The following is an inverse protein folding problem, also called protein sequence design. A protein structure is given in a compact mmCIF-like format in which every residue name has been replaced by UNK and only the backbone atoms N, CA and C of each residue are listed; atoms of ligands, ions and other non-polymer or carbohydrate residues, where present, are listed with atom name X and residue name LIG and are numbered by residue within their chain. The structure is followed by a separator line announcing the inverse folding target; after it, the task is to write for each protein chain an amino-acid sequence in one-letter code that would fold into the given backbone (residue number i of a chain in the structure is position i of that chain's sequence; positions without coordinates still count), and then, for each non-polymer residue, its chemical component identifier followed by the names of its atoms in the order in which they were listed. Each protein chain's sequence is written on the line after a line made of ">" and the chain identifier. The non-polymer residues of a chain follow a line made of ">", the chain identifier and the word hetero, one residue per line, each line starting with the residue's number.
data_IF_726456088499
#
_entry.id   IF_726456088499
#
_cell.length_a   1.000
_cell.length_b   1.000
_cell.length_c   1.000
_cell.angle_alpha   90.00
_cell.angle_beta   90.00
_cell.angle_gamma   90.00
#
_symmetry.space_group_name_H-M   'P 1'
#
loop_
_entity.id
_entity.type
_entity.pdbx_description
1 polymer ?
#
# COMPACT_ATOMS: atom_id res chain seq x y z
N UNK A 1 6.34 -8.24 -13.02
CA UNK A 1 6.63 -6.69 -12.09
C UNK A 1 7.32 -5.72 -12.55
N UNK A 2 8.57 -6.11 -13.29
CA UNK A 2 9.67 -4.91 -13.65
C UNK A 2 8.69 -4.28 -14.81
N UNK A 3 7.98 -4.75 -15.90
CA UNK A 3 6.92 -4.27 -16.76
C UNK A 3 5.72 -3.65 -16.21
N UNK A 4 5.50 -3.75 -15.15
CA UNK A 4 4.22 -2.73 -14.81
C UNK A 4 4.52 -1.78 -14.40
N UNK A 5 3.32 -0.80 -14.37
CA UNK A 5 3.80 0.48 -14.05
C UNK A 5 3.39 1.16 -12.54
N UNK A 6 2.65 0.22 -11.75
CA UNK A 6 3.11 0.52 -10.28
C UNK A 6 2.68 -1.16 -9.56
N UNK A 7 2.52 -1.67 -8.43
CA UNK A 7 1.83 -2.72 -7.73
C UNK A 7 1.58 -1.82 -6.97
N UNK A 8 -0.30 -2.48 -6.76
CA UNK A 8 -1.26 -2.14 -5.70
C UNK A 8 -1.21 -3.35 -4.43
N UNK A 9 -0.94 -3.42 -3.42
CA UNK A 9 -2.12 -4.47 -2.80
C UNK A 9 -1.39 -4.70 -1.52
N UNK A 10 -1.89 -5.79 -0.33
CA UNK A 10 -1.66 -5.68 1.16
C UNK A 10 0.15 -5.53 0.99
N UNK A 11 0.31 -5.05 2.43
CA UNK A 11 1.85 -5.25 3.26
C UNK A 11 1.72 -6.60 2.96
N UNK A 12 2.81 -7.35 2.31
CA UNK A 12 3.38 -8.62 2.24
C UNK A 12 4.31 -8.76 0.93
N UNK A 13 4.66 -10.22 1.06
CA UNK A 13 6.05 -10.66 0.67
C UNK A 13 5.83 -9.95 -0.96
N UNK A 14 4.86 -9.89 -1.64
CA UNK A 14 4.58 -9.13 -3.12
C UNK A 14 4.94 -7.58 -3.08
N UNK A 15 4.34 -7.45 -2.09
CA UNK A 15 4.67 -5.50 -2.31
C UNK A 15 6.94 -5.07 -2.58
N UNK A 16 7.20 -5.88 -1.53
CA UNK A 16 8.11 -5.94 -1.37
C UNK A 16 9.28 -6.73 -2.09
N UNK A 17 8.36 -7.45 -2.88
CA UNK A 17 8.92 -7.71 -4.52
C UNK A 17 9.17 -6.70 -5.72
N UNK A 18 7.89 -6.19 -5.33
CA UNK A 18 7.73 -5.03 -6.57
C UNK A 18 8.57 -3.94 -5.92
N UNK A 19 8.75 -3.71 -4.90
CA UNK A 19 10.05 -2.50 -4.92
C UNK A 19 11.00 -3.70 -5.05
N UNK A 20 11.77 -4.17 -5.04
CA UNK A 20 12.99 -4.87 -5.36
C UNK A 20 13.31 -5.23 -6.48
N UNK A 21 11.64 -5.21 -7.61
CA UNK A 21 12.02 -5.23 -8.58
C UNK A 21 11.81 -3.60 -9.69
N UNK A 22 12.37 -2.25 -8.88
CA UNK A 22 12.08 -1.24 -8.91
C UNK A 22 10.57 -0.70 -9.37
N UNK A 23 9.75 -1.10 -9.61
CA UNK A 23 8.17 -0.82 -10.05
C UNK A 23 7.49 0.37 -8.58
N UNK A 24 6.93 1.02 -8.75
CA UNK A 24 6.06 2.24 -7.77
C UNK A 24 5.67 0.70 -7.29
N UNK A 25 5.26 1.74 -5.58
CA UNK A 25 4.14 0.88 -4.96
C UNK A 25 3.17 1.37 -4.07
N UNK A 26 2.06 1.42 -4.48
CA UNK A 26 0.59 1.41 -3.52
C UNK A 26 0.52 0.46 -1.96
N UNK A 27 0.89 0.64 -1.69
CA UNK A 27 0.83 -0.66 -0.26
C UNK A 27 -0.29 -0.37 0.92
N UNK A 28 -1.15 -1.51 1.02
CA UNK A 28 -2.58 -1.20 1.55
C UNK A 28 -2.15 -1.73 3.33
N UNK A 29 -1.93 -1.05 4.22
CA UNK A 29 -1.37 -1.10 5.28
C UNK A 29 -2.68 -1.46 6.40
N UNK A 30 -2.66 -2.58 7.30
CA UNK A 30 -4.02 -2.23 8.60
C UNK A 30 -2.95 -1.82 9.72
N UNK A 31 -3.00 -2.63 10.97
CA UNK A 31 -2.12 -2.49 12.59
C UNK A 31 -0.54 -1.90 12.03
N UNK A 32 -0.11 -3.08 10.80
CA UNK A 32 1.42 -3.09 10.56
C UNK A 32 1.85 -1.39 10.71
N UNK A 33 3.42 -1.40 11.01
CA UNK A 33 3.97 0.31 10.98
C UNK A 33 4.16 0.63 9.30
N UNK A 34 3.51 1.07 8.63
CA UNK A 34 4.38 1.40 6.91
C UNK A 34 5.92 2.05 7.05
N UNK A 35 6.17 2.64 8.28
CA UNK A 35 7.42 2.97 8.52
C UNK A 35 8.26 2.04 8.78
N UNK A 36 7.80 1.34 9.22
CA UNK A 36 9.07 -0.27 9.37
C UNK A 36 9.01 -0.86 8.22
N UNK A 37 7.80 -1.24 7.66
CA UNK A 37 7.56 -2.36 6.77
C UNK A 37 7.18 -1.61 5.10
N UNK A 38 7.51 -0.51 4.99
CA UNK A 38 7.24 0.19 3.77
C UNK A 38 8.21 -0.43 2.56
N UNK A 39 7.46 -0.14 1.13
CA UNK A 39 8.49 -0.51 -0.04
C UNK A 39 9.86 0.39 0.85
N UNK A 40 11.07 -0.12 0.16
CA UNK A 40 12.18 0.70 0.49
C UNK A 40 12.84 0.81 -1.42
N UNK A 41 13.25 2.03 -1.62
CA UNK A 41 13.75 2.30 -2.39
C UNK A 41 13.37 2.72 -3.85
N UNK A 42 12.31 2.81 -3.89
CA UNK A 42 10.95 2.90 -4.80
C UNK A 42 9.82 4.28 -4.47
N UNK A 43 9.57 5.26 -5.43
CA UNK A 43 8.08 5.75 -5.42
C UNK A 43 6.94 4.98 -4.80
N UNK A 44 6.56 5.81 -3.78
CA UNK A 44 5.59 4.76 -2.66
C UNK A 44 4.63 5.32 -2.03
N UNK A 45 3.48 5.28 -1.83
CA UNK A 45 2.54 5.37 -1.03
C UNK A 45 1.97 4.70 -0.25
N UNK A 46 1.90 4.51 1.08
CA UNK A 46 1.33 3.41 2.31
C UNK A 46 0.28 4.13 2.54
N UNK A 47 -0.99 3.05 2.21
CA UNK A 47 -3.00 3.88 2.65
C UNK A 47 -2.87 2.28 3.84
N UNK A 48 -2.93 3.50 4.68
CA UNK A 48 -3.73 3.12 5.87
C UNK A 48 -5.38 3.83 6.62
N UNK A 49 -6.61 2.79 6.83
CA UNK A 49 -7.13 3.53 7.24
C UNK A 49 -7.36 4.59 8.64
N UNK A 50 -8.34 5.42 9.29
CA UNK A 50 -7.85 5.99 10.42
C UNK A 50 -7.25 5.40 11.56
N UNK A 51 -7.02 5.64 12.56
CA UNK A 51 -6.65 4.50 13.52
C UNK A 51 -6.44 5.66 14.65
N UNK A 52 -7.70 4.86 15.94
CA UNK A 52 -7.53 2.98 15.88
C UNK A 52 -8.78 2.45 14.90
N UNK A 53 -8.62 1.53 14.40
CA UNK A 53 -9.75 1.28 13.31
C UNK A 53 -10.95 0.20 14.53
N UNK A 54 -11.99 0.58 14.28
CA UNK A 54 -12.92 -0.73 14.78
C UNK A 54 -13.14 -1.96 14.15
N UNK A 55 -13.08 -2.60 15.01
CA UNK A 55 -13.32 -4.19 13.94
C UNK A 55 -14.57 -4.15 13.12
N UNK A 56 -14.58 -4.64 12.01
CA UNK A 56 -15.45 -5.00 10.94
C UNK A 56 -15.91 -6.15 11.35
N UNK A 57 -14.82 -7.28 11.49
CA UNK A 57 -15.33 -8.83 10.71
C UNK A 57 -15.44 -9.39 12.04
N UNK A 58 -16.44 -8.93 12.92
CA UNK A 58 -16.99 -9.80 13.97
C UNK A 58 -16.27 -10.58 14.59
N UNK A 59 -16.16 -12.31 14.88
CA UNK A 59 -15.41 -12.92 15.88
C UNK A 59 -14.02 -13.07 14.53
N UNK A 60 -13.98 -12.82 13.37
CA UNK A 60 -12.57 -13.08 12.67
C UNK A 60 -11.76 -11.68 13.27
N UNK A 61 -12.27 -10.34 13.49
CA UNK A 61 -11.96 -9.87 13.50
C UNK A 61 -10.80 -9.68 15.24
N UNK A 62 -9.61 -9.66 15.78
CA UNK A 62 -8.94 -9.05 16.61
C UNK A 62 -7.86 -8.04 16.90
N UNK A 63 -8.38 -6.81 17.02
CA UNK A 63 -7.41 -5.58 17.28
C UNK A 63 -6.16 -5.97 17.74
N UNK A 64 -5.75 -6.92 18.41
CA UNK A 64 -4.57 -7.14 19.43
C UNK A 64 -3.20 -7.69 18.86
N UNK A 65 -4.24 -8.38 17.26
CA UNK A 65 -3.37 -9.62 16.79
C UNK A 65 -3.33 -9.06 15.12
N UNK A 66 -2.62 -8.50 15.07
CA UNK A 66 -1.95 -7.57 13.22
C UNK A 66 -2.49 -8.81 12.10
N UNK A 67 -2.46 -9.92 12.45
CA UNK A 67 -2.64 -11.45 11.52
C UNK A 67 -4.09 -11.43 11.55
N UNK A 68 -4.89 -11.04 12.36
CA UNK A 68 -6.08 -11.32 12.60
C UNK A 68 -7.11 -9.65 12.76
N UNK A 69 -6.47 -8.54 12.60
CA UNK A 69 -7.10 -7.20 12.38
C UNK A 69 -7.77 -7.12 10.70
N UNK A 70 -8.88 -6.99 10.44
CA UNK A 70 -9.33 -6.31 9.45
C UNK A 70 -9.24 -5.18 9.17
N UNK A 71 -8.60 -4.17 9.75
CA UNK A 71 -8.15 -2.74 9.72
C UNK A 71 -8.23 -2.61 7.99
N UNK A 72 -7.57 -3.17 7.20
CA UNK A 72 -7.39 -2.74 5.71
C UNK A 72 -8.87 -2.38 5.27
N UNK A 73 -9.94 -3.35 6.01
CA UNK A 73 -11.20 -3.27 4.90
C UNK A 73 -12.01 -1.96 5.04
N UNK A 74 -11.42 -1.15 6.29
CA UNK A 74 -12.09 0.25 6.08
C UNK A 74 -11.16 1.43 4.98
N UNK A 75 -10.57 0.66 3.89
CA UNK A 75 -9.94 1.31 3.15
C UNK A 75 -10.97 1.38 2.61
N UNK A 76 -11.72 2.83 1.64
CA UNK A 76 -12.57 2.68 0.67
C UNK A 76 -11.57 2.83 -0.62
N UNK A 77 -12.56 2.40 -1.63
CA UNK A 77 -11.53 2.04 -2.60
C UNK A 77 -11.61 3.43 -3.39
N UNK A 78 -12.23 4.60 -3.58
CA UNK A 78 -11.91 5.80 -3.74
C UNK A 78 -10.41 6.33 -3.39
N UNK A 79 -9.84 6.37 -2.61
CA UNK A 79 -9.15 6.94 -1.48
C UNK A 79 -8.30 5.72 -2.22
N UNK A 80 -8.11 4.26 -2.52
CA UNK A 80 -6.87 3.91 -3.14
C UNK A 80 -6.74 4.15 -4.51
N UNK A 81 -8.02 4.33 -5.23
CA UNK A 81 -7.74 4.60 -6.86
C UNK A 81 -7.45 6.03 -6.40
N UNK A 82 -7.66 6.73 -6.05
CA UNK A 82 -6.57 8.25 -6.00
C UNK A 82 -5.35 8.32 -5.75
N UNK A 83 -4.76 7.61 -4.76
CA UNK A 83 -3.23 6.80 -4.53
C UNK A 83 -2.75 6.42 -5.73
N UNK A 84 -3.57 5.40 -6.34
CA UNK A 84 -2.54 5.21 -7.61
C UNK A 84 -2.64 5.86 -8.52
N UNK A 85 -3.64 7.16 -8.91
CA UNK A 85 -3.79 7.99 -9.86
C UNK A 85 -2.54 8.56 -9.26
N UNK A 86 -2.53 9.47 -7.93
CA UNK A 86 -0.89 10.03 -7.71
C UNK A 86 -0.03 9.46 -7.77
N UNK A 87 0.34 8.22 -7.91
CA UNK A 87 1.77 7.99 -7.68
C UNK A 87 2.10 7.80 -9.40
N UNK A 88 1.11 7.05 -10.35
CA UNK A 88 1.75 6.89 -11.72
C UNK A 88 1.43 8.10 -12.14
N UNK A 89 0.92 9.60 -11.66
CA UNK A 89 1.19 11.03 -12.34
C UNK A 89 2.63 11.40 -11.91
N UNK A 90 3.10 11.27 -10.71
CA UNK A 90 4.65 11.00 -10.20
C UNK A 90 5.63 10.78 -10.62
N UNK A 91 5.32 9.39 -11.02
CA UNK A 91 6.17 8.55 -12.11
C UNK A 91 6.76 8.81 -13.76
N UNK A 92 5.30 9.55 -13.79
CA UNK A 92 5.56 9.49 -15.21
C UNK A 92 6.30 10.71 -15.71
N UNK A 93 6.16 11.93 -14.59
CA UNK A 93 6.68 13.03 -14.96
C UNK A 93 8.79 12.95 -15.16
N UNK A 94 8.61 11.78 -14.18
CA UNK A 94 10.15 11.52 -13.89
C UNK A 94 10.70 10.64 -15.29
N UNK A 95 10.22 10.13 -15.99
CA UNK A 95 10.17 9.35 -16.88
C UNK A 95 10.51 10.46 -17.95
N UNK A 96 9.88 11.52 -18.25
CA UNK A 96 9.89 12.22 -19.57
C UNK A 96 10.75 13.32 -18.62
N UNK A 97 11.41 13.54 -18.16
CA UNK A 97 12.31 14.54 -17.35
C UNK A 97 13.71 13.54 -17.61
N UNK A 98 13.95 12.42 -17.74
CA UNK A 98 15.31 11.96 -17.77
C UNK A 98 15.20 11.67 -19.28
N UNK A 99 14.82 11.78 -20.09
CA UNK A 99 14.62 11.51 -22.02
C UNK A 99 15.38 13.18 -22.01
#
# INVERSE_FOLDING_TARGET
>A
LKEARLFVGNESGPMHMAAAAGTPVVGLFGLTNPIKWGPVGVPSISLRPHMPCDCVGGDLCRRTDSSKACCVWRLEVDAVVDAVRDLLARTEISEEQAV
#
